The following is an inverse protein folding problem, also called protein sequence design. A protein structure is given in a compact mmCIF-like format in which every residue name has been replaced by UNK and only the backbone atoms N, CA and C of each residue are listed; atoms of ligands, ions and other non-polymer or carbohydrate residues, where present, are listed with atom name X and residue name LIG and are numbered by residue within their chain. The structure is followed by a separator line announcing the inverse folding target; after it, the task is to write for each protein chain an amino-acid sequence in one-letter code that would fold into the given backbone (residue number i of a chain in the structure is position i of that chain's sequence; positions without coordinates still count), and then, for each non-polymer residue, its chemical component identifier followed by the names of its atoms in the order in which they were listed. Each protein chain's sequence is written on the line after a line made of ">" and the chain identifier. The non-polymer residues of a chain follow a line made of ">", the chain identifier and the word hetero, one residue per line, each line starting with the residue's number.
data_IF_044208743150
#
_entry.id   IF_044208743150
#
_cell.length_a   1.000
_cell.length_b   1.000
_cell.length_c   1.000
_cell.angle_alpha   90.00
_cell.angle_beta   90.00
_cell.angle_gamma   90.00
#
_symmetry.space_group_name_H-M   'P 1'
#
loop_
_entity.id
_entity.type
_entity.pdbx_description
1 polymer ?
#
# COMPACT_ATOMS: atom_id res chain seq x y z
N UNK A 1 -6.06 17.67 -2.33
CA UNK A 1 -5.85 18.01 -3.64
C UNK A 1 -6.72 17.43 -3.98
N UNK A 2 -6.63 16.24 -4.83
CA UNK A 2 -7.36 15.65 -5.46
C UNK A 2 -8.74 14.58 -5.09
N UNK A 3 -8.71 14.52 -4.24
CA UNK A 3 -10.04 13.46 -3.29
C UNK A 3 -10.93 14.96 -2.85
N UNK A 4 -10.57 15.81 -2.75
CA UNK A 4 -11.56 17.60 -2.50
C UNK A 4 -11.69 17.86 -4.10
N UNK A 5 -11.64 17.43 -5.11
CA UNK A 5 -11.90 17.89 -6.32
C UNK A 5 -11.16 18.70 -6.68
N UNK A 6 -10.05 19.05 -5.94
CA UNK A 6 -8.59 20.70 -6.52
C UNK A 6 -7.59 20.09 -7.63
N UNK A 7 -8.43 19.04 -8.86
CA UNK A 7 -7.47 18.92 -9.46
C UNK A 7 -6.16 19.81 -9.96
N UNK A 8 -6.16 21.00 -10.29
CA UNK A 8 -5.50 22.33 -10.61
C UNK A 8 -4.36 22.30 -9.60
N UNK A 9 -4.61 22.03 -8.11
CA UNK A 9 -4.25 21.87 -6.94
C UNK A 9 -2.96 20.45 -6.90
N UNK A 10 -3.88 19.66 -7.18
CA UNK A 10 -3.17 18.62 -6.92
C UNK A 10 -1.98 17.62 -8.65
N UNK A 11 -2.50 18.39 -9.82
CA UNK A 11 -1.69 18.04 -10.87
C UNK A 11 -0.18 19.14 -10.81
N UNK A 12 -0.69 20.58 -10.33
CA UNK A 12 0.77 21.05 -9.36
C UNK A 12 1.75 20.49 -8.39
N UNK A 13 1.10 19.89 -7.62
CA UNK A 13 1.95 19.43 -6.66
C UNK A 13 2.90 17.98 -7.17
N UNK A 14 1.66 17.19 -8.54
CA UNK A 14 2.56 16.13 -8.99
C UNK A 14 3.45 16.30 -9.42
N UNK A 15 3.32 17.12 -10.73
CA UNK A 15 4.02 17.49 -11.75
C UNK A 15 5.41 18.25 -10.81
N UNK A 16 5.14 18.98 -9.84
CA UNK A 16 6.67 19.55 -9.23
C UNK A 16 7.36 18.76 -8.52
N UNK A 17 6.80 17.63 -7.92
CA UNK A 17 7.22 16.25 -7.61
C UNK A 17 8.57 15.95 -8.46
N UNK A 18 7.67 15.10 -9.36
CA UNK A 18 7.96 14.63 -10.12
C UNK A 18 9.36 15.25 -11.24
N UNK A 19 9.38 16.65 -11.72
CA UNK A 19 9.96 17.80 -12.11
C UNK A 19 12.05 17.47 -11.28
N UNK A 20 11.38 17.42 -10.08
CA UNK A 20 12.69 17.31 -9.00
C UNK A 20 13.74 15.82 -8.96
N UNK A 21 12.70 14.80 -9.89
CA UNK A 21 13.12 13.45 -9.97
C UNK A 21 13.49 12.92 -11.21
N UNK A 22 12.96 13.30 -11.80
CA UNK A 22 12.80 12.64 -13.49
C UNK A 22 13.60 14.06 -14.51
N UNK A 23 15.15 13.83 -14.55
CA UNK A 23 15.75 14.71 -15.74
C UNK A 23 15.03 14.79 -17.12
N UNK A 24 14.59 15.66 -17.80
CA UNK A 24 14.16 15.98 -18.88
C UNK A 24 12.16 16.06 -18.79
N UNK A 25 11.70 15.92 -17.56
CA UNK A 25 10.29 15.53 -17.46
C UNK A 25 9.40 17.01 -18.31
N UNK A 26 8.43 16.50 -18.86
CA UNK A 26 7.29 17.17 -19.09
C UNK A 26 6.39 16.77 -18.60
N UNK A 27 5.61 18.00 -18.16
CA UNK A 27 4.34 18.17 -17.11
C UNK A 27 3.03 17.36 -17.59
N UNK A 28 2.61 16.63 -17.02
CA UNK A 28 0.85 16.02 -17.23
C UNK A 28 0.19 16.88 -17.17
N UNK A 29 -0.79 16.64 -17.80
CA UNK A 29 -2.23 17.13 -17.60
C UNK A 29 -3.75 16.33 -17.32
N UNK A 30 -3.51 15.63 -16.23
CA UNK A 30 -4.59 14.30 -15.85
C UNK A 30 -5.59 15.28 -14.68
N UNK A 31 -6.71 14.59 -14.91
CA UNK A 31 -7.97 15.18 -14.14
C UNK A 31 -8.88 13.79 -13.16
N UNK A 32 -9.66 14.19 -12.25
CA UNK A 32 -10.43 13.42 -11.95
C UNK A 32 -9.62 12.16 -11.33
N UNK A 33 -9.94 10.87 -11.28
CA UNK A 33 -9.99 9.56 -11.63
C UNK A 33 -8.33 9.46 -12.41
N UNK A 34 -8.22 9.59 -13.01
CA UNK A 34 -6.61 9.44 -14.47
C UNK A 34 -5.72 10.28 -13.38
N UNK A 35 -5.92 11.25 -12.53
CA UNK A 35 -4.88 11.91 -11.61
C UNK A 35 -4.85 11.16 -10.47
N UNK A 36 -6.17 10.84 -9.35
CA UNK A 36 -5.70 10.05 -8.14
C UNK A 36 -5.43 8.84 -8.29
N UNK A 37 -5.15 8.09 -9.75
CA UNK A 37 -4.46 7.11 -10.25
C UNK A 37 -2.70 7.21 -9.86
N UNK A 38 -2.78 8.04 -11.13
CA UNK A 38 -1.27 9.09 -11.41
C UNK A 38 -0.34 9.22 -9.73
N UNK A 39 -1.33 9.82 -8.79
CA UNK A 39 -0.79 10.24 -7.29
C UNK A 39 -0.87 9.23 -6.52
N UNK A 40 -1.25 7.97 -6.63
CA UNK A 40 -1.09 6.57 -5.70
C UNK A 40 -0.11 6.05 -6.39
N UNK A 41 0.19 5.63 -7.96
CA UNK A 41 1.40 4.98 -8.40
C UNK A 41 2.39 5.57 -7.90
N UNK A 42 2.53 7.27 -8.29
CA UNK A 42 3.82 7.95 -7.66
C UNK A 42 4.59 7.80 -6.12
N UNK A 43 2.83 7.98 -5.27
CA UNK A 43 3.30 7.66 -3.80
C UNK A 43 3.96 6.43 -3.89
N UNK A 44 3.64 5.20 -4.19
CA UNK A 44 4.03 4.02 -3.95
C UNK A 44 5.81 3.99 -4.63
N UNK A 45 6.23 4.68 -5.90
CA UNK A 45 7.29 5.12 -5.86
C UNK A 45 8.28 5.73 -5.08
N UNK A 46 7.75 7.11 -5.02
CA UNK A 46 8.51 7.86 -4.25
C UNK A 46 8.94 7.80 -2.51
N UNK A 47 7.76 6.58 -1.70
CA UNK A 47 7.78 6.36 -0.67
C UNK A 47 8.40 5.10 -0.09
N UNK A 48 8.75 4.30 -1.05
CA UNK A 48 9.07 2.62 -1.47
C UNK A 48 10.32 2.35 -0.03
N UNK A 49 9.98 1.42 0.45
CA UNK A 49 10.70 1.23 1.86
C UNK A 49 10.75 1.94 3.09
N UNK A 50 9.44 3.32 3.07
CA UNK A 50 9.51 4.05 4.37
C UNK A 50 8.35 3.41 4.95
N UNK A 51 7.55 2.53 4.61
CA UNK A 51 6.90 2.32 5.62
C UNK A 51 5.09 2.96 5.61
N UNK A 52 5.23 3.54 4.39
CA UNK A 52 4.40 4.10 3.93
C UNK A 52 2.86 2.86 3.46
N UNK A 53 3.34 1.95 2.68
CA UNK A 53 2.45 0.99 1.68
C UNK A 53 1.43 0.26 2.30
N UNK A 54 1.60 -0.05 3.67
CA UNK A 54 0.90 -1.06 4.02
C UNK A 54 -0.49 0.17 4.49
N UNK A 55 -0.18 0.96 5.41
CA UNK A 55 -1.10 2.08 5.78
C UNK A 55 -1.49 2.93 4.57
N UNK A 56 -1.27 2.73 3.46
CA UNK A 56 -1.89 3.33 2.16
C UNK A 56 -3.21 2.41 1.84
N UNK A 57 -2.77 1.15 2.01
CA UNK A 57 -3.77 0.03 1.40
C UNK A 57 -4.79 0.10 2.36
N UNK A 58 -4.03 0.19 3.60
CA UNK A 58 -5.46 -0.45 4.37
C UNK A 58 -6.62 0.91 5.02
N UNK A 59 -5.71 1.91 4.78
CA UNK A 59 -7.25 3.65 4.66
C UNK A 59 -8.01 3.47 3.43
N UNK A 60 -7.10 3.16 2.90
CA UNK A 60 -8.45 2.92 1.02
C UNK A 60 -9.14 1.37 1.43
N UNK A 61 -8.94 0.93 1.98
CA UNK A 61 -9.78 -0.34 1.91
C UNK A 61 -9.20 -1.48 0.77
N UNK A 62 -8.30 -1.62 0.32
CA UNK A 62 -7.43 -2.24 -0.72
C UNK A 62 -6.51 -3.47 -0.40
N UNK A 63 -6.71 -4.60 -0.65
CA UNK A 63 -5.86 -5.14 -1.12
C UNK A 63 -4.67 -5.68 -1.55
N UNK A 64 -4.15 -6.63 -1.69
CA UNK A 64 -2.76 -6.92 -2.53
C UNK A 64 -2.45 -8.01 -3.21
N UNK A 65 -2.29 -8.46 -3.88
CA UNK A 65 -1.58 -9.62 -4.97
C UNK A 65 -0.07 -9.27 -5.35
N UNK A 66 0.82 -10.21 -4.51
CA UNK A 66 2.51 -10.22 -4.51
C UNK A 66 2.42 -11.02 -6.14
N UNK A 67 3.39 -10.28 -6.87
CA UNK A 67 3.64 -11.22 -8.59
C UNK A 67 4.65 -11.91 -7.82
N UNK A 68 4.75 -13.32 -8.10
CA UNK A 68 5.88 -14.29 -8.04
C UNK A 68 7.04 -13.52 -9.02
N UNK A 69 8.06 -13.49 -8.36
CA UNK A 69 9.16 -13.46 -8.63
C UNK A 69 10.22 -14.36 -9.61
N UNK A 70 10.52 -14.22 -11.25
CA UNK A 70 11.48 -15.17 -11.40
C UNK A 70 12.80 -15.63 -11.03
N UNK A 71 13.54 -15.50 -10.03
CA UNK A 71 15.02 -16.01 -10.26
C UNK A 71 15.68 -16.70 -11.18
N UNK A 72 16.36 -15.95 -12.25
CA UNK A 72 17.37 -17.04 -13.51
C UNK A 72 17.91 -17.87 -12.66
N UNK A 73 18.73 -18.24 -11.53
CA UNK A 73 19.14 -19.41 -10.98
C UNK A 73 18.32 -19.99 -9.92
N UNK A 74 17.52 -19.55 -9.73
CA UNK A 74 16.01 -20.11 -8.11
C UNK A 74 14.95 -20.48 -8.75
N UNK A 75 14.79 -20.23 -9.84
CA UNK A 75 13.55 -20.60 -10.56
C UNK A 75 11.81 -19.32 -9.50
N UNK A 76 11.09 -19.91 -9.56
CA UNK A 76 9.85 -19.15 -9.00
C UNK A 76 10.37 -19.25 -7.49
N UNK A 77 11.01 -17.61 -6.81
CA UNK A 77 10.94 -16.85 -5.99
C UNK A 77 9.50 -16.47 -5.89
N UNK A 78 9.07 -17.61 -5.37
CA UNK A 78 7.57 -17.82 -4.23
C UNK A 78 8.57 -17.30 -2.98
N UNK A 79 7.98 -16.20 -2.06
CA UNK A 79 8.97 -16.06 -0.84
C UNK A 79 6.85 -15.99 0.67
N UNK A 80 6.35 -17.38 -0.11
CA UNK A 80 5.46 -17.69 1.03
C UNK A 80 6.94 -17.80 1.88
N UNK A 81 6.38 -17.55 2.96
CA UNK A 81 7.05 -18.29 4.27
C UNK A 81 6.96 -20.19 3.97
N UNK A 82 7.44 -21.15 4.89
CA UNK A 82 6.62 -22.07 4.85
C UNK A 82 5.49 -22.89 5.14
N UNK A 83 4.39 -23.15 3.68
CA UNK A 83 3.17 -23.16 4.13
C UNK A 83 1.58 -22.19 3.99
N UNK A 84 2.50 -20.84 2.80
CA UNK A 84 1.75 -20.15 2.15
C UNK A 84 1.58 -19.98 0.65
N UNK A 85 0.50 -20.96 0.06
CA UNK A 85 0.40 -20.96 -1.26
C UNK A 85 -0.32 -19.07 -1.79
N UNK A 86 -0.52 -18.30 -0.47
CA UNK A 86 -1.49 -17.56 -0.59
C UNK A 86 -0.95 -16.02 -1.17
N UNK A 87 -0.86 -15.65 -1.83
CA UNK A 87 0.25 -14.85 -2.62
C UNK A 87 -1.00 -13.45 -2.50
N UNK A 88 -2.07 -13.43 -2.20
CA UNK A 88 -3.48 -12.58 -2.09
C UNK A 88 -4.42 -11.63 -0.93
N UNK A 89 -3.98 -10.90 -0.46
CA UNK A 89 -4.87 -10.58 0.72
C UNK A 89 -5.99 -9.76 0.56
N UNK A 90 -6.72 -9.91 0.73
CA UNK A 90 -8.67 -9.13 0.97
C UNK A 90 -8.40 -8.46 1.69
N UNK A 91 -9.34 -6.97 1.31
CA UNK A 91 -9.09 -5.29 2.44
C UNK A 91 -9.97 -6.28 3.75
N UNK A 92 -10.59 -6.95 3.51
CA UNK A 92 -11.21 -7.59 4.99
C UNK A 92 -10.80 -8.05 6.07
N UNK A 93 -9.27 -8.79 5.18
CA UNK A 93 -8.47 -9.93 6.10
C UNK A 93 -8.22 -9.45 7.42
N UNK A 94 -8.62 -10.06 8.70
CA UNK A 94 -8.47 -10.37 10.07
C UNK A 94 -6.80 -9.76 9.58
N UNK A 95 -5.75 -10.39 9.49
CA UNK A 95 -4.25 -9.83 8.94
C UNK A 95 -3.80 -8.52 8.74
N UNK A 96 -4.45 -7.60 8.44
CA UNK A 96 -4.84 -6.27 8.06
C UNK A 96 -4.41 -5.82 10.10
N UNK A 97 -4.76 -6.14 10.98
CA UNK A 97 -4.88 -5.78 12.44
C UNK A 97 -3.53 -6.66 12.92
N UNK A 98 -3.00 -6.58 13.98
CA UNK A 98 -1.98 -7.48 14.60
C UNK A 98 -2.82 -8.00 16.00
N UNK A 99 -2.95 -9.22 16.20
CA UNK A 99 -3.12 -9.58 17.30
C UNK A 99 -2.91 -8.87 18.71
N UNK A 100 -3.72 -8.81 19.76
CA UNK A 100 -3.68 -8.35 21.56
C UNK A 100 -2.66 -8.99 21.45
N UNK A 101 -1.80 -8.78 22.02
CA UNK A 101 -0.17 -10.10 22.42
C UNK A 101 -1.23 -10.76 23.82
N UNK A 102 -0.95 -12.04 23.89
CA UNK A 102 -1.61 -12.77 24.69
C UNK A 102 -1.22 -12.46 26.53
N UNK A 103 -0.28 -12.05 26.59
CA UNK A 103 0.14 -11.19 27.89
C UNK A 103 -0.92 -10.15 28.21
N UNK A 104 -1.60 -9.33 27.43
CA UNK A 104 -2.75 -8.46 28.00
C UNK A 104 -3.75 -8.97 27.74
N UNK A 105 -4.13 -9.72 27.23
CA UNK A 105 -5.51 -10.64 27.24
C UNK A 105 -5.47 -11.43 28.62
N UNK A 106 -4.51 -12.26 29.46
CA UNK A 106 -4.32 -12.71 30.65
C UNK A 106 -4.57 -11.75 31.75
N UNK A 107 -3.86 -10.91 31.41
CA UNK A 107 -4.07 -9.79 32.69
C UNK A 107 -4.97 -8.82 32.76
N UNK A 108 -5.73 -8.80 31.82
CA UNK A 108 -7.09 -7.87 31.78
C UNK A 108 -8.76 -8.13 31.34
N UNK A 109 -9.03 -9.28 31.84
CA UNK A 109 -10.24 -10.04 31.61
C UNK A 109 -11.22 -8.96 30.84
N UNK A 110 -11.11 -7.56 30.93
CA UNK A 110 -12.24 -7.08 29.77
C UNK A 110 -11.37 -6.47 29.19
N UNK A 111 -10.38 -6.85 28.12
CA UNK A 111 -9.64 -6.82 26.86
C UNK A 111 -10.17 -7.79 26.05
N UNK A 112 -11.24 -7.21 25.07
CA UNK A 112 -11.94 -8.06 23.95
C UNK A 112 -10.69 -8.03 22.92
N UNK A 113 -10.16 -9.78 22.20
CA UNK A 113 -9.42 -9.87 21.30
C UNK A 113 -9.93 -9.35 19.75
N UNK A 114 -8.99 -9.36 18.85
CA UNK A 114 -9.43 -8.65 17.90
C UNK A 114 -10.09 -9.44 16.89
N UNK A 115 -11.19 -9.19 16.20
CA UNK A 115 -11.98 -10.39 15.75
C UNK A 115 -10.91 -11.03 14.43
N UNK A 116 -11.14 -12.74 14.81
CA UNK A 116 -11.13 -13.64 14.19
C UNK A 116 -9.08 -13.78 14.51
N UNK A 117 -8.73 -13.68 15.86
CA UNK A 117 -7.77 -14.06 16.71
C UNK A 117 -8.25 -14.68 18.05
#
# INVERSE_FOLDING_TARGET
>A
NAELGKDNLAIFDYNNLRSNRISGYVEESYTGDALKEAIWLERQRELCFEGHHFFDLKRKGLGFTRKPISHPDKGLITNPGPNQNELSINPDNNKWLWPIPDAELRANENITPNPGY
#
